data_IF_491342698540
#
_entry.id   IF_491342698540
#
_cell.length_a   1.000
_cell.length_b   1.000
_cell.length_c   1.000
_cell.angle_alpha   90.00
_cell.angle_beta   90.00
_cell.angle_gamma   90.00
#
_symmetry.space_group_name_H-M   'P 1'
#
loop_
_entity.id
_entity.type
_entity.pdbx_description
1 polymer ?
#
# COMPACT_ATOMS: atom_id res chain seq x y z
N UNK A 1 -15.27 -3.75 -35.96
CA UNK A 1 -16.06 -3.02 -34.59
C UNK A 1 -15.42 -3.86 -33.14
N UNK A 2 -14.78 -3.15 -32.75
CA UNK A 2 -14.17 -3.79 -31.29
C UNK A 2 -15.15 -3.79 -30.80
N UNK A 3 -15.54 -4.59 -29.61
CA UNK A 3 -16.50 -4.57 -28.52
C UNK A 3 -15.64 -4.02 -27.25
N UNK A 4 -16.30 -2.40 -26.99
CA UNK A 4 -16.15 -1.92 -26.25
C UNK A 4 -16.02 -1.93 -24.35
N UNK A 5 -15.83 -3.54 -24.17
CA UNK A 5 -15.44 -4.10 -22.86
C UNK A 5 -15.54 -3.47 -21.89
N UNK A 6 -16.20 -3.35 -21.08
CA UNK A 6 -15.81 -2.12 -19.57
C UNK A 6 -14.65 -3.15 -18.77
N UNK A 7 -14.03 -2.28 -18.64
CA UNK A 7 -12.99 -3.16 -17.74
C UNK A 7 -13.84 -3.56 -15.92
N UNK A 8 -13.49 -4.74 -15.69
CA UNK A 8 -14.79 -5.49 -14.61
C UNK A 8 -13.89 -4.61 -13.68
N UNK A 9 -13.17 -4.47 -13.39
CA UNK A 9 -12.03 -4.06 -12.17
C UNK A 9 -11.88 -2.33 -11.92
N UNK A 10 -12.16 -1.63 -13.25
CA UNK A 10 -12.62 -0.46 -12.89
C UNK A 10 -13.58 -0.12 -14.13
N UNK A 11 -14.67 -0.50 -14.34
CA UNK A 11 -16.04 -0.30 -14.22
C UNK A 11 -16.17 1.18 -14.80
N UNK A 12 -15.82 2.27 -13.51
CA UNK A 12 -16.25 3.25 -13.57
C UNK A 12 -14.91 4.05 -13.84
N UNK A 13 -13.60 3.56 -14.64
CA UNK A 13 -13.06 4.44 -15.07
C UNK A 13 -12.02 5.21 -13.91
N UNK A 14 -12.33 4.59 -13.08
CA UNK A 14 -11.82 5.51 -11.64
C UNK A 14 -10.08 5.91 -12.07
N UNK A 15 -9.49 4.77 -12.68
CA UNK A 15 -8.19 4.98 -12.67
C UNK A 15 -7.54 6.34 -13.86
N UNK A 16 -8.80 6.88 -14.51
CA UNK A 16 -8.51 8.38 -15.36
C UNK A 16 -8.55 9.46 -14.89
N UNK A 17 -9.27 9.52 -12.89
CA UNK A 17 -9.03 10.56 -12.07
C UNK A 17 -7.85 10.54 -11.78
N UNK A 18 -6.96 9.57 -11.62
CA UNK A 18 -5.49 9.39 -11.20
C UNK A 18 -4.67 9.99 -11.99
N UNK A 19 -3.78 10.83 -11.26
CA UNK A 19 -2.43 11.61 -11.99
C UNK A 19 -1.67 10.60 -12.65
N UNK A 20 -0.67 11.15 -13.59
CA UNK A 20 0.35 10.05 -13.70
C UNK A 20 1.12 9.48 -12.57
N UNK A 21 1.24 10.35 -11.59
CA UNK A 21 2.65 9.93 -10.43
C UNK A 21 1.57 8.83 -9.63
N UNK A 22 0.17 9.15 -9.39
CA UNK A 22 -0.56 8.23 -8.78
C UNK A 22 -0.96 7.11 -9.45
N UNK A 23 -0.82 6.98 -10.58
CA UNK A 23 -0.98 5.59 -11.67
C UNK A 23 0.55 4.74 -11.51
N UNK A 24 1.37 5.56 -11.46
CA UNK A 24 2.99 5.16 -11.35
C UNK A 24 3.11 4.62 -9.83
N UNK A 25 2.82 5.08 -9.09
CA UNK A 25 3.04 4.45 -7.47
C UNK A 25 2.14 2.92 -7.30
N UNK A 26 0.93 3.47 -8.02
CA UNK A 26 0.07 2.16 -7.53
C UNK A 26 0.72 1.29 -8.64
N UNK A 27 0.93 1.30 -9.86
CA UNK A 27 1.78 0.70 -10.49
C UNK A 27 3.07 -0.33 -9.63
N UNK A 28 4.05 0.46 -9.27
CA UNK A 28 4.94 0.24 -8.86
C UNK A 28 4.55 -0.58 -7.48
N UNK A 29 3.78 -0.09 -6.34
CA UNK A 29 2.99 -0.94 -5.25
C UNK A 29 2.60 -2.41 -5.87
N UNK A 30 1.90 -2.10 -7.06
CA UNK A 30 1.45 -3.59 -7.50
C UNK A 30 2.40 -4.82 -8.04
N UNK A 31 3.78 -4.22 -8.73
CA UNK A 31 4.80 -5.12 -8.81
C UNK A 31 5.62 -5.55 -7.28
N UNK A 32 5.44 -4.88 -6.40
CA UNK A 32 5.92 -5.00 -5.02
C UNK A 32 5.48 -6.23 -4.34
N UNK A 33 4.24 -5.90 -4.48
CA UNK A 33 2.85 -7.00 -4.10
C UNK A 33 3.17 -8.21 -4.87
N UNK A 34 2.84 -8.19 -6.26
CA UNK A 34 2.97 -9.27 -6.15
C UNK A 34 4.65 -10.24 -6.10
N UNK A 35 5.76 -9.83 -6.36
CA UNK A 35 6.92 -10.25 -5.86
C UNK A 35 7.47 -10.50 -4.75
N UNK A 36 7.16 -9.77 -3.86
CA UNK A 36 7.10 -10.25 -2.35
C UNK A 36 6.26 -10.09 -1.40
N UNK A 37 5.27 -9.76 -1.66
CA UNK A 37 3.61 -9.71 -0.39
C UNK A 37 3.12 -11.60 -1.19
N UNK A 38 2.19 -11.48 -2.02
CA UNK A 38 2.14 -12.95 -2.58
C UNK A 38 2.61 -14.00 -2.37
N UNK A 39 4.13 -14.05 -2.53
CA UNK A 39 4.64 -15.42 -2.17
C UNK A 39 4.67 -15.90 -0.90
N UNK A 40 4.24 -15.09 -0.02
CA UNK A 40 4.43 -15.17 1.47
C UNK A 40 3.23 -15.27 2.12
N UNK A 41 2.45 -14.71 1.48
CA UNK A 41 0.83 -14.43 2.03
C UNK A 41 0.14 -15.49 2.99
N UNK A 42 0.49 -16.75 2.00
CA UNK A 42 -0.87 -18.14 2.53
C UNK A 42 0.08 -18.71 3.68
N UNK A 43 1.37 -18.81 3.58
CA UNK A 43 2.22 -19.53 4.50
C UNK A 43 2.66 -18.67 6.06
N UNK A 44 2.38 -17.94 5.62
CA UNK A 44 2.34 -16.49 6.71
C UNK A 44 0.49 -16.86 7.68
N UNK A 45 -0.11 -16.83 6.79
CA UNK A 45 -1.42 -16.76 7.29
C UNK A 45 -1.79 -18.26 7.80
N UNK A 46 -1.40 -19.19 7.57
CA UNK A 46 -1.19 -21.02 8.06
C UNK A 46 -0.56 -21.30 8.94
N UNK A 47 0.71 -20.49 9.23
CA UNK A 47 1.90 -20.81 10.19
C UNK A 47 1.49 -19.93 11.41
N UNK A 48 0.52 -18.76 11.27
CA UNK A 48 0.05 -17.90 12.27
C UNK A 48 1.06 -16.89 12.68
N UNK A 49 2.20 -16.60 11.67
CA UNK A 49 3.29 -15.73 11.93
C UNK A 49 2.90 -14.09 10.91
N UNK A 50 3.74 -13.25 11.48
CA UNK A 50 3.94 -12.36 10.73
C UNK A 50 5.45 -12.45 10.47
N UNK A 51 5.31 -11.65 8.63
CA UNK A 51 7.04 -12.48 7.84
C UNK A 51 7.30 -11.37 8.53
N UNK A 52 8.26 -11.19 9.31
CA UNK A 52 9.25 -9.99 9.37
C UNK A 52 10.02 -9.21 8.62
N UNK A 53 10.95 -10.57 7.59
CA UNK A 53 11.76 -9.68 7.05
C UNK A 53 11.12 -8.58 6.34
N UNK A 54 10.20 -9.10 5.44
CA UNK A 54 9.28 -7.81 4.46
C UNK A 54 9.11 -6.42 5.10
N UNK A 55 9.27 -6.40 6.55
CA UNK A 55 9.34 -4.91 7.06
C UNK A 55 10.55 -4.40 6.26
N UNK A 56 11.95 -4.86 6.11
CA UNK A 56 13.07 -4.31 5.75
C UNK A 56 12.85 -3.95 3.94
N UNK A 57 11.45 -4.86 3.28
CA UNK A 57 11.73 -4.31 1.55
C UNK A 57 10.38 -3.27 2.10
N UNK A 58 9.09 -3.40 3.29
CA UNK A 58 8.39 -2.00 3.04
C UNK A 58 9.24 -0.85 2.81
N UNK A 59 10.23 -0.98 4.07
CA UNK A 59 10.83 0.42 4.39
C UNK A 59 12.05 1.19 2.93
N UNK A 60 12.27 0.08 2.70
CA UNK A 60 13.02 0.72 0.72
C UNK A 60 11.69 1.17 -0.21
N UNK A 61 10.71 0.49 -0.09
CA UNK A 61 9.95 1.16 -1.04
C UNK A 61 8.55 2.42 -0.59
N UNK A 62 9.72 2.68 0.76
CA UNK A 62 8.74 4.13 1.41
C UNK A 62 7.67 3.93 2.02
N UNK A 63 7.06 3.06 2.52
CA UNK A 63 5.57 3.36 2.81
C UNK A 63 5.17 4.05 3.97
N UNK A 64 6.51 3.78 5.05
CA UNK A 64 6.63 3.90 6.52
C UNK A 64 6.70 5.50 6.35
N UNK A 65 7.04 6.38 5.66
CA UNK A 65 7.47 7.65 5.52
C UNK A 65 6.53 8.31 4.69
N UNK A 66 5.08 8.14 4.71
CA UNK A 66 4.24 8.93 3.63
C UNK A 66 3.50 10.17 3.92
N UNK A 67 4.63 11.02 5.30
CA UNK A 67 4.13 12.72 5.29
C UNK A 67 4.09 13.44 3.83
N UNK A 68 4.95 13.00 2.85
CA UNK A 68 5.08 13.96 2.22
C UNK A 68 3.85 13.50 1.22
N UNK A 69 3.09 12.41 0.87
CA UNK A 69 1.99 11.89 -0.05
C UNK A 69 0.77 12.59 0.49
N UNK A 70 -0.15 12.82 -1.10
CA UNK A 70 -1.36 13.11 -0.73
C UNK A 70 -2.17 12.02 -0.14
N UNK A 71 -3.34 12.12 0.32
CA UNK A 71 -4.10 10.86 0.80
C UNK A 71 -5.08 9.93 -0.18
N UNK A 72 -4.79 10.58 -1.82
CA UNK A 72 -5.00 9.39 -2.78
C UNK A 72 -4.01 8.65 -2.61
N UNK A 73 -2.39 8.54 -2.93
CA UNK A 73 -1.56 8.35 -2.93
C UNK A 73 -1.45 7.04 -1.84
N UNK A 74 -1.93 7.40 -0.46
CA UNK A 74 -1.41 6.82 0.88
C UNK A 74 -2.41 5.69 0.10
N UNK A 75 -3.84 6.10 0.00
CA UNK A 75 -4.75 5.54 -0.44
C UNK A 75 -4.98 4.01 -1.31
N UNK A 76 -4.07 4.29 -2.32
CA UNK A 76 -3.50 3.36 -3.47
C UNK A 76 -2.15 2.52 -2.64
N UNK A 77 -1.89 3.37 -2.25
CA UNK A 77 -0.53 2.30 -1.52
C UNK A 77 -1.27 1.15 -0.86
N UNK A 78 -2.33 1.71 0.40
CA UNK A 78 -3.12 0.89 1.27
C UNK A 78 -4.09 -0.23 0.14
N UNK A 79 -4.49 0.21 -1.07
CA UNK A 79 -4.91 -0.99 -1.84
C UNK A 79 -4.41 -2.00 -1.95
N UNK A 80 -3.02 -1.38 -3.09
CA UNK A 80 -1.81 -2.49 -3.19
C UNK A 80 -1.90 -3.79 -2.29
N UNK A 81 -1.30 -2.96 -1.02
CA UNK A 81 -1.14 -3.96 0.05
C UNK A 81 -2.05 -4.67 0.22
N UNK A 82 -3.35 -4.44 0.76
CA UNK A 82 -4.56 -5.04 1.00
C UNK A 82 -4.65 -6.20 -0.15
N UNK A 83 -4.71 -6.02 -1.33
CA UNK A 83 -4.55 -6.61 -2.14
C UNK A 83 -3.93 -8.10 -2.07
N UNK A 84 -2.38 -8.12 -1.30
CA UNK A 84 -1.23 -9.21 -1.39
C UNK A 84 -1.96 -9.68 -0.19
N UNK A 85 -1.91 -8.78 1.34
CA UNK A 85 -2.50 -9.35 2.81
C UNK A 85 -2.81 -8.22 3.16
N UNK A 86 -4.26 -8.21 3.93
CA UNK A 86 -4.13 -7.54 4.75
C UNK A 86 -3.31 -7.48 6.13
N UNK A 87 -2.99 -8.52 6.67
CA UNK A 87 -1.81 -8.01 7.66
C UNK A 87 -1.01 -7.49 7.89
N UNK A 88 -0.40 -7.44 6.57
CA UNK A 88 0.80 -6.29 6.48
C UNK A 88 0.19 -5.13 6.08
N UNK A 89 -0.98 -4.60 5.03
CA UNK A 89 -1.77 -3.38 5.46
C UNK A 89 -1.75 -3.10 6.32
N UNK A 90 -2.42 -3.31 7.03
CA UNK A 90 -2.70 -2.99 8.80
C UNK A 90 -1.28 -2.81 9.58
N UNK A 91 -0.49 -3.15 9.45
CA UNK A 91 0.46 -3.09 9.82
C UNK A 91 1.41 -1.84 9.35
N UNK A 92 1.66 -1.27 8.51
CA UNK A 92 1.34 0.12 7.90
C UNK A 92 0.31 0.74 7.95
N UNK A 93 -0.31 0.37 8.10
CA UNK A 93 -1.66 1.60 8.69
C UNK A 93 -1.58 2.27 9.87
N UNK A 94 -1.27 0.86 10.87
CA UNK A 94 -0.78 1.44 12.20
C UNK A 94 0.43 2.04 12.57
N UNK A 95 1.86 1.81 11.86
CA UNK A 95 2.58 2.46 12.02
C UNK A 95 2.99 4.04 11.45
N UNK A 96 2.06 4.09 10.23
CA UNK A 96 1.60 5.76 9.49
C UNK A 96 0.97 6.35 10.17
N UNK A 97 -0.55 5.97 10.76
CA UNK A 97 -1.84 6.40 10.73
C UNK A 97 -1.86 6.58 12.57
N UNK A 98 -1.27 5.40 13.38
CA UNK A 98 -1.46 5.89 14.68
C UNK A 98 0.18 5.58 15.18
N UNK A 99 0.84 6.14 15.04
CA UNK A 99 2.30 6.24 15.33
C UNK A 99 2.72 7.33 14.79
N UNK A 100 3.51 7.94 13.31
CA UNK A 100 4.01 8.68 12.95
C UNK A 100 3.19 9.89 12.81
N UNK A 101 1.62 9.81 12.41
CA UNK A 101 0.73 10.46 12.69
C UNK A 101 0.54 11.60 13.65
N UNK A 102 -0.14 11.26 14.63
CA UNK A 102 -0.04 11.21 15.80
C UNK A 102 0.73 11.99 16.41
N UNK A 103 2.55 11.60 16.93
CA UNK A 103 3.61 11.99 16.82
C UNK A 103 4.34 13.27 16.02
N UNK A 104 3.65 13.16 15.26
CA UNK A 104 3.68 14.54 13.79
C UNK A 104 2.91 15.36 14.26
N UNK A 105 1.40 15.99 14.54
CA UNK A 105 0.38 16.23 15.01
C UNK A 105 0.72 16.88 16.45
N UNK A 106 1.20 16.32 17.47
CA UNK A 106 1.00 16.32 19.30
C UNK A 106 2.15 15.86 19.34
N UNK A 107 3.37 16.23 19.24
CA UNK A 107 4.20 15.62 19.58
C UNK A 107 5.32 17.03 19.76
N UNK A 108 6.66 17.06 21.05
CA UNK A 108 7.59 17.95 20.97
C UNK A 108 8.41 18.13 19.71
N UNK A 109 9.23 19.04 19.63
CA UNK A 109 10.46 19.26 18.43
C UNK A 109 11.40 18.14 19.00
N UNK A 110 11.91 17.43 20.12
CA UNK A 110 12.31 16.64 20.51
C UNK A 110 11.94 15.05 20.60
N UNK A 111 10.94 14.46 19.70
CA UNK A 111 10.30 13.48 19.72
C UNK A 111 10.21 13.32 18.11
#
# INVERSE_FOLDING_TARGET
MSQNTPNPVDFCNVSSLLSNDERALQQRMATFVNEKIIPIAASSFDDGVFPREIITDLAKEGVFDCTGLNNVAYGLICQELERGDTGIRTFVSVQNSLVTQPIAEFGSDAQ
#
